data_IF_254193747126
#
_entry.id   IF_254193747126
#
_cell.length_a   1.000
_cell.length_b   1.000
_cell.length_c   1.000
_cell.angle_alpha   90.00
_cell.angle_beta   90.00
_cell.angle_gamma   90.00
#
_symmetry.space_group_name_H-M   'P 1'
#
loop_
_entity.id
_entity.type
_entity.pdbx_description
1 polymer ?
#
# COMPACT_ATOMS: atom_id res chain seq x y z
N UNK A 1 41.08 -5.62 15.53
CA UNK A 1 40.08 -6.01 14.62
C UNK A 1 38.93 -5.70 15.10
N UNK A 2 38.30 -5.02 13.64
CA UNK A 2 36.94 -4.98 13.68
C UNK A 2 36.02 -5.62 13.54
N UNK A 3 35.05 -6.14 14.14
CA UNK A 3 34.14 -7.44 14.45
C UNK A 3 33.29 -6.53 13.06
N UNK A 4 33.15 -6.92 12.03
CA UNK A 4 31.96 -6.22 10.88
C UNK A 4 30.90 -7.21 11.87
N UNK A 5 29.77 -6.67 12.36
CA UNK A 5 28.72 -7.50 13.35
C UNK A 5 27.52 -6.67 11.60
N UNK A 6 27.71 -8.66 11.12
CA UNK A 6 26.40 -7.72 9.77
C UNK A 6 25.15 -8.04 10.04
N UNK A 7 24.47 -6.63 10.27
CA UNK A 7 23.42 -6.21 10.19
C UNK A 7 22.24 -6.10 8.90
N UNK A 8 21.27 -6.71 8.80
CA UNK A 8 20.10 -6.93 7.67
C UNK A 8 19.45 -5.86 8.16
N UNK A 9 18.86 -5.13 7.04
CA UNK A 9 17.62 -4.78 7.36
C UNK A 9 16.19 -5.32 7.26
N UNK A 10 15.17 -5.31 7.58
CA UNK A 10 13.93 -5.86 7.45
C UNK A 10 13.76 -5.82 6.00
N UNK A 11 13.65 -5.11 5.25
CA UNK A 11 13.34 -5.32 3.61
C UNK A 11 14.27 -6.12 3.37
N UNK A 12 15.68 -6.20 3.49
CA UNK A 12 16.70 -6.99 2.91
C UNK A 12 16.17 -8.58 3.40
N UNK A 13 16.46 -8.58 4.57
CA UNK A 13 16.04 -10.21 5.19
C UNK A 13 14.25 -10.48 4.27
N UNK A 14 13.44 -10.21 4.24
CA UNK A 14 12.39 -10.30 3.52
C UNK A 14 12.41 -10.68 2.30
N UNK A 15 13.37 -10.13 1.27
CA UNK A 15 13.93 -10.43 0.24
C UNK A 15 14.73 -11.87 0.41
N UNK A 16 15.67 -11.81 1.17
CA UNK A 16 16.21 -13.25 1.43
C UNK A 16 15.90 -14.78 1.76
N UNK A 17 14.33 -13.93 2.74
CA UNK A 17 13.46 -15.40 3.60
C UNK A 17 12.41 -15.74 2.15
N UNK A 18 12.46 -14.80 0.78
CA UNK A 18 10.73 -14.78 0.48
C UNK A 18 9.77 -14.79 0.76
N UNK A 19 9.89 -13.89 2.17
CA UNK A 19 8.61 -13.80 3.08
C UNK A 19 8.41 -11.74 3.04
N UNK A 20 6.96 -11.64 2.99
CA UNK A 20 6.98 -10.09 2.72
C UNK A 20 7.55 -9.38 4.11
N UNK A 21 7.70 -8.23 3.89
CA UNK A 21 8.13 -7.06 4.78
C UNK A 21 7.22 -7.03 6.32
N UNK A 22 6.38 -7.14 6.20
CA UNK A 22 5.07 -7.65 7.10
C UNK A 22 5.13 -8.51 8.07
N UNK A 23 5.25 -9.64 7.58
CA UNK A 23 5.19 -10.99 8.34
C UNK A 23 6.75 -10.83 8.75
N UNK A 24 8.03 -10.23 8.62
CA UNK A 24 9.11 -9.72 9.10
C UNK A 24 9.22 -8.94 10.38
N UNK A 25 8.35 -8.04 10.24
CA UNK A 25 7.70 -6.89 11.46
C UNK A 25 6.83 -7.30 12.62
N UNK A 26 5.64 -8.33 12.22
CA UNK A 26 5.29 -9.29 12.93
C UNK A 26 5.76 -10.44 13.45
N UNK A 27 6.89 -11.13 13.16
CA UNK A 27 7.72 -11.67 13.46
C UNK A 27 8.69 -10.89 14.47
N UNK A 28 9.29 -9.68 14.38
CA UNK A 28 9.80 -8.62 15.00
C UNK A 28 9.37 -8.85 16.66
N UNK A 29 7.81 -8.43 15.96
CA UNK A 29 7.28 -7.66 17.32
C UNK A 29 6.76 -8.86 18.58
N UNK A 30 6.38 -10.06 17.85
CA UNK A 30 6.36 -11.29 18.40
C UNK A 30 7.86 -12.20 19.25
N UNK A 31 8.24 -11.66 19.31
CA UNK A 31 9.73 -11.53 19.70
C UNK A 31 10.68 -13.24 18.89
N UNK A 32 10.06 -13.39 17.98
CA UNK A 32 10.72 -14.22 16.93
C UNK A 32 11.99 -14.13 16.39
N UNK A 33 12.03 -12.67 16.01
CA UNK A 33 13.48 -12.64 15.76
C UNK A 33 14.13 -11.52 16.36
N UNK A 34 15.06 -11.91 16.59
CA UNK A 34 15.81 -10.23 17.54
C UNK A 34 16.25 -9.44 16.48
N UNK A 35 15.88 -8.42 16.40
CA UNK A 35 16.16 -7.55 15.86
C UNK A 35 16.43 -6.02 16.88
N UNK A 36 17.34 -5.17 16.40
CA UNK A 36 17.44 -3.68 17.24
C UNK A 36 16.61 -2.70 16.34
N UNK A 37 16.44 -1.78 16.89
CA UNK A 37 15.56 -0.58 16.32
C UNK A 37 16.78 -0.02 16.63
N UNK A 38 16.74 0.44 15.39
CA UNK A 38 17.62 1.99 14.80
C UNK A 38 17.13 2.89 13.99
N UNK A 39 16.48 3.97 15.10
CA UNK A 39 15.45 5.03 14.42
C UNK A 39 14.13 4.22 14.11
N UNK A 40 14.17 4.82 12.81
CA UNK A 40 13.03 3.98 12.10
C UNK A 40 13.41 2.65 11.06
N UNK A 41 14.06 2.03 11.21
CA UNK A 41 14.95 0.64 10.86
C UNK A 41 15.30 0.01 11.93
N UNK A 42 14.73 -1.34 11.36
CA UNK A 42 15.27 -2.60 12.70
C UNK A 42 15.98 -3.23 11.72
N UNK A 43 17.19 -3.35 12.58
CA UNK A 43 18.44 -3.95 12.26
C UNK A 43 18.37 -5.05 13.06
N UNK A 44 18.90 -6.57 12.04
CA UNK A 44 18.64 -7.75 12.33
C UNK A 44 19.97 -8.43 12.31
N UNK A 45 20.54 -9.44 13.15
CA UNK A 45 21.91 -10.46 12.68
C UNK A 45 21.57 -11.04 11.53
N UNK A 46 22.73 -10.84 10.88
CA UNK A 46 22.44 -11.86 8.95
C UNK A 46 22.25 -13.28 9.39
N UNK A 47 22.84 -13.91 10.60
CA UNK A 47 23.00 -15.17 11.21
C UNK A 47 21.27 -15.66 11.54
N UNK A 48 20.24 -15.36 11.57
CA UNK A 48 19.02 -15.19 11.86
C UNK A 48 18.56 -16.11 11.07
N UNK A 49 18.28 -17.70 11.29
CA UNK A 49 17.61 -19.00 10.55
C UNK A 49 16.20 -18.51 11.32
N UNK A 50 14.95 -18.21 10.65
CA UNK A 50 13.53 -18.52 11.65
C UNK A 50 13.56 -20.06 10.91
N UNK A 51 13.40 -21.13 11.82
CA UNK A 51 11.98 -22.49 11.35
C UNK A 51 11.15 -22.20 10.71
N UNK A 52 10.65 -22.28 9.32
CA UNK A 52 9.66 -21.80 8.58
C UNK A 52 8.10 -22.95 8.62
N UNK A 53 7.64 -22.69 9.43
CA UNK A 53 6.35 -23.36 8.67
C UNK A 53 5.79 -22.60 7.32
N UNK A 54 5.98 -23.27 6.60
CA UNK A 54 5.40 -23.32 4.92
C UNK A 54 3.56 -22.77 5.20
N UNK A 55 3.36 -22.06 5.86
CA UNK A 55 1.69 -21.51 5.13
C UNK A 55 1.80 -21.12 3.85
N UNK A 56 2.16 -22.04 2.99
CA UNK A 56 1.01 -22.30 1.56
C UNK A 56 0.07 -20.30 1.75
N UNK A 57 0.34 -19.18 1.24
CA UNK A 57 -0.63 -18.24 1.41
C UNK A 57 -1.50 -18.54 0.11
N UNK A 58 -2.55 -19.28 0.61
CA UNK A 58 -3.40 -19.97 -0.12
C UNK A 58 -4.08 -18.63 -1.10
N UNK A 59 -3.67 -18.54 -1.89
CA UNK A 59 -4.28 -18.03 -3.16
C UNK A 59 -5.97 -18.35 -3.43
N UNK A 60 -6.06 -18.65 -1.87
CA UNK A 60 -7.58 -18.15 -2.25
C UNK A 60 -8.07 -16.91 -2.21
N UNK A 61 -8.52 -16.82 -2.83
CA UNK A 61 -9.82 -15.49 -3.16
C UNK A 61 -9.10 -13.90 -2.53
N UNK A 62 -8.55 -13.81 -3.40
CA UNK A 62 -8.64 -12.13 -4.42
C UNK A 62 -10.35 -12.45 -4.15
N UNK A 63 -10.91 -12.00 -3.57
CA UNK A 63 -12.46 -11.84 -3.58
C UNK A 63 -12.57 -11.51 -5.16
N UNK A 64 -13.51 -11.81 -6.41
CA UNK A 64 -13.63 -11.42 -7.44
C UNK A 64 -14.15 -9.09 -6.90
N UNK A 65 -13.38 -8.52 -6.67
CA UNK A 65 -13.77 -8.02 -6.46
C UNK A 65 -15.50 -7.31 -7.06
N UNK A 66 -16.05 -7.13 -6.60
CA UNK A 66 -17.62 -7.15 -6.77
C UNK A 66 -18.04 -6.90 -7.85
N UNK A 67 -18.24 -7.31 -9.08
CA UNK A 67 -18.26 -6.57 -10.57
C UNK A 67 -18.78 -5.55 -10.45
N UNK A 68 -18.26 -4.46 -10.66
CA UNK A 68 -19.19 -2.89 -10.26
C UNK A 68 -20.54 -2.91 -11.12
N UNK A 69 -21.84 -2.94 -10.11
CA UNK A 69 -22.76 -3.41 -10.92
C UNK A 69 -22.96 -2.52 -12.19
N UNK A 70 -23.06 -3.54 -13.64
CA UNK A 70 -23.38 -2.50 -14.79
C UNK A 70 -24.23 -1.12 -14.28
N UNK A 71 -23.96 0.00 -14.46
CA UNK A 71 -24.46 0.99 -14.15
C UNK A 71 -25.19 0.68 -15.99
N UNK A 72 -26.26 0.36 -15.98
CA UNK A 72 -27.25 0.37 -17.26
C UNK A 72 -27.78 2.02 -17.32
N UNK A 73 -27.01 2.33 -17.99
CA UNK A 73 -27.01 3.94 -18.55
C UNK A 73 -28.67 4.01 -19.30
N UNK A 74 -29.20 4.05 -18.31
CA UNK A 74 -30.70 4.24 -19.35
C UNK A 74 -30.81 5.78 -20.24
N UNK A 75 -30.21 5.45 -21.24
CA UNK A 75 -30.29 6.41 -22.19
C UNK A 75 -31.49 7.31 -21.52
N UNK A 76 -32.08 8.17 -21.15
CA UNK A 76 -32.95 8.82 -21.76
C UNK A 76 -32.56 9.60 -22.96
N UNK A 77 -33.84 8.97 -23.47
CA UNK A 77 -33.92 10.57 -24.96
C UNK A 77 -34.14 11.69 -24.38
N UNK A 78 -32.83 12.60 -24.28
CA UNK A 78 -33.18 13.95 -24.23
C UNK A 78 -33.75 14.49 -25.27
N UNK A 79 -35.02 14.75 -25.47
CA UNK A 79 -35.60 15.15 -26.54
C UNK A 79 -34.72 17.15 -26.40
N UNK A 80 -33.99 17.31 -27.93
CA UNK A 80 -33.57 18.25 -28.07
C UNK A 80 -34.66 19.50 -27.76
N UNK A 81 -34.74 20.05 -26.98
CA UNK A 81 -35.23 21.59 -27.05
C UNK A 81 -34.11 22.41 -27.23
N UNK A 82 -33.68 23.17 -28.77
CA UNK A 82 -33.06 23.63 -28.89
C UNK A 82 -32.95 25.25 -28.37
N UNK A 83 -32.55 25.37 -27.04
CA UNK A 83 -32.05 26.70 -26.61
C UNK A 83 -30.66 26.50 -26.47
N UNK A 84 -29.91 27.16 -27.26
CA UNK A 84 -28.32 27.68 -26.77
C UNK A 84 -28.25 29.31 -26.14
N UNK A 85 -28.35 28.26 -24.61
CA UNK A 85 -27.84 29.74 -24.23
C UNK A 85 -26.35 29.62 -23.94
N UNK A 86 -25.40 30.77 -23.81
CA UNK A 86 -23.87 30.79 -23.85
C UNK A 86 -23.46 30.36 -22.50
N UNK A 87 -22.57 29.63 -22.33
CA UNK A 87 -21.35 29.55 -21.38
C UNK A 87 -21.04 31.22 -21.41
N UNK A 88 -20.80 31.29 -19.71
CA UNK A 88 -19.86 32.57 -19.48
C UNK A 88 -19.18 31.92 -18.12
N UNK A 89 -17.88 31.39 -18.14
CA UNK A 89 -17.40 30.84 -17.42
C UNK A 89 -17.19 32.16 -16.44
N UNK A 90 -17.73 32.36 -15.19
CA UNK A 90 -17.28 32.77 -14.07
C UNK A 90 -15.86 32.77 -13.49
N UNK A 91 -14.92 33.02 -14.04
CA UNK A 91 -13.25 32.67 -13.30
C UNK A 91 -13.61 34.52 -11.70
N UNK A 92 -14.47 34.23 -11.22
CA UNK A 92 -14.44 35.14 -10.33
C UNK A 92 -14.45 34.00 -8.44
N UNK A 93 -14.39 33.06 -8.51
CA UNK A 93 -14.77 32.03 -7.61
C UNK A 93 -12.95 32.35 -6.77
N UNK A 94 -12.04 32.07 -7.52
CA UNK A 94 -10.56 31.63 -7.27
C UNK A 94 -9.98 32.96 -6.47
N UNK A 95 -10.55 33.91 -6.51
CA UNK A 95 -9.82 35.23 -5.99
C UNK A 95 -10.47 35.72 -4.61
N UNK A 96 -11.49 34.96 -3.89
CA UNK A 96 -11.87 35.21 -2.61
C UNK A 96 -11.87 34.00 -1.45
N UNK A 97 -10.65 32.79 -1.87
CA UNK A 97 -10.00 32.07 -0.35
C UNK A 97 -8.62 33.33 0.09
N UNK A 98 -9.17 34.28 0.38
CA UNK A 98 -7.51 34.83 0.75
C UNK A 98 -6.90 34.02 1.93
N UNK A 99 -5.21 33.70 1.12
CA UNK A 99 -4.51 33.60 1.37
C UNK A 99 -3.18 34.70 1.23
N UNK A 100 -3.26 35.32 2.68
CA UNK A 100 -2.51 36.38 2.81
C UNK A 100 -1.85 35.63 4.41
#
# INVERSE_FOLDING_TARGET
MTEKTNFITGPELAEKLGISRIAVFKKIKKGQIKAMKIGKVWAIPADFRIPTPLKKYRSQKYHESPKQPDFKQKSRKIKKTADVVQVKRSDYFLDSMGWD
#
